data_IF_906242118815
#
_entry.id   IF_906242118815
#
_cell.length_a   1.000
_cell.length_b   1.000
_cell.length_c   1.000
_cell.angle_alpha   90.00
_cell.angle_beta   90.00
_cell.angle_gamma   90.00
#
_symmetry.space_group_name_H-M   'P 1'
#
loop_
_entity.id
_entity.type
_entity.pdbx_description
1 polymer ?
#
# COMPACT_ATOMS: atom_id res chain seq x y z
N UNK A 1 -3.80 1.45 -9.02
CA UNK A 1 -3.29 3.00 -8.76
C UNK A 1 -2.18 3.27 -7.87
N UNK A 2 -1.44 3.62 -8.14
CA UNK A 2 -0.51 4.08 -6.20
C UNK A 2 -0.48 5.44 -7.02
N UNK A 3 -1.67 6.34 -5.21
CA UNK A 3 -1.95 7.76 -5.25
C UNK A 3 -0.62 8.56 -5.31
N UNK A 4 0.85 8.04 -4.85
CA UNK A 4 1.92 8.56 -4.84
C UNK A 4 3.00 7.53 -5.14
N UNK A 5 4.22 7.94 -5.56
CA UNK A 5 5.39 7.49 -5.39
C UNK A 5 5.63 7.02 -4.03
N UNK A 6 7.29 5.92 -4.33
CA UNK A 6 7.07 5.93 -2.57
C UNK A 6 8.13 7.26 -1.84
N UNK A 7 9.01 7.67 -3.08
CA UNK A 7 9.53 8.72 -2.01
C UNK A 7 8.44 9.99 -1.81
N UNK A 8 7.76 9.97 -2.25
CA UNK A 8 6.66 11.26 -2.16
C UNK A 8 6.10 10.99 -0.64
N UNK A 9 5.97 9.76 -0.42
CA UNK A 9 5.04 9.09 0.99
C UNK A 9 6.18 9.02 1.75
N UNK A 10 7.56 8.90 1.41
CA UNK A 10 8.73 8.53 2.27
C UNK A 10 8.90 10.19 2.98
N UNK A 11 8.36 10.94 1.84
CA UNK A 11 9.18 12.50 2.51
C UNK A 11 7.62 12.90 3.14
N UNK A 12 6.42 12.81 2.84
CA UNK A 12 5.45 13.36 3.36
C UNK A 12 4.88 12.78 5.11
N UNK A 13 4.93 11.17 5.21
CA UNK A 13 5.65 10.91 6.05
C UNK A 13 6.63 9.67 6.60
N UNK A 14 7.44 10.54 7.07
CA UNK A 14 8.65 9.67 7.51
C UNK A 14 8.76 8.65 8.42
N UNK A 15 8.67 7.87 8.40
CA UNK A 15 8.71 6.53 9.71
C UNK A 15 10.32 6.45 9.83
N UNK A 16 11.07 6.29 11.05
CA UNK A 16 12.04 6.05 11.92
C UNK A 16 12.05 4.49 12.58
N UNK A 17 13.10 3.71 11.74
CA UNK A 17 13.21 2.26 12.80
C UNK A 17 14.61 2.67 13.28
N UNK A 18 14.67 2.40 14.94
CA UNK A 18 15.39 1.65 15.57
C UNK A 18 16.73 0.45 15.39
N UNK A 19 15.86 -0.27 14.05
CA UNK A 19 16.85 -1.58 13.48
C UNK A 19 16.22 -1.67 11.97
N UNK A 20 16.89 -1.59 10.96
CA UNK A 20 16.72 -2.29 9.37
C UNK A 20 15.59 -2.98 9.60
N UNK A 21 14.56 -2.71 8.82
CA UNK A 21 13.66 -3.96 8.41
C UNK A 21 14.32 -5.07 7.31
N UNK A 22 14.25 -5.95 6.59
CA UNK A 22 14.55 -7.30 6.03
C UNK A 22 13.74 -6.86 4.73
N UNK A 23 12.69 -6.31 5.33
CA UNK A 23 11.78 -5.87 3.86
C UNK A 23 10.31 -5.17 4.62
N UNK A 24 10.06 -3.96 3.51
CA UNK A 24 8.73 -3.47 3.13
C UNK A 24 7.73 -3.41 2.25
N UNK A 25 6.61 -3.75 2.31
CA UNK A 25 5.42 -3.95 1.64
C UNK A 25 4.40 -2.82 2.24
N UNK A 26 3.93 -2.13 0.74
CA UNK A 26 3.21 -1.24 0.85
C UNK A 26 1.89 -1.49 0.53
N UNK A 27 1.09 -1.20 0.58
CA UNK A 27 -0.35 -1.29 -0.58
C UNK A 27 -1.42 -0.59 -0.22
N UNK A 28 -1.69 0.01 -1.51
CA UNK A 28 -3.03 1.05 -1.66
C UNK A 28 -4.51 0.72 -1.84
N UNK A 29 -5.19 0.99 -1.24
CA UNK A 29 -6.70 1.03 -1.82
C UNK A 29 -7.31 2.16 -2.19
N UNK A 30 -7.52 2.06 -3.66
CA UNK A 30 -8.15 2.83 -4.33
C UNK A 30 -9.98 3.12 -3.95
N UNK A 31 -9.87 4.38 -3.32
CA UNK A 31 -11.58 4.27 -3.50
C UNK A 31 -12.56 4.87 -4.23
N UNK A 32 -13.28 4.22 -5.09
CA UNK A 32 -14.47 4.73 -5.78
C UNK A 32 -15.56 4.57 -5.62
N UNK A 33 -16.63 5.50 -5.98
CA UNK A 33 -18.13 5.67 -6.00
C UNK A 33 -18.45 4.10 -6.94
N UNK A 34 -19.42 3.25 -6.26
CA UNK A 34 -20.28 1.90 -6.75
C UNK A 34 -20.94 2.48 -7.91
N UNK A 35 -20.92 2.73 -9.15
CA UNK A 35 -21.64 2.97 -10.16
C UNK A 35 -22.26 2.17 -10.87
N UNK A 36 -22.27 0.88 -10.35
CA UNK A 36 -23.46 -0.43 -10.79
C UNK A 36 -22.15 -0.99 -11.97
N UNK A 37 -21.98 -2.29 -11.86
CA UNK A 37 -21.31 -2.97 -12.89
C UNK A 37 -20.64 -4.57 -12.07
N UNK A 38 -20.03 -4.60 -12.91
CA UNK A 38 -18.85 -6.58 -12.45
C UNK A 38 -17.89 -5.72 -11.81
N UNK A 39 -17.87 -6.28 -10.46
CA UNK A 39 -16.62 -6.10 -10.00
C UNK A 39 -15.68 -7.55 -10.32
N UNK A 40 -14.72 -7.26 -10.59
CA UNK A 40 -13.78 -8.40 -11.01
C UNK A 40 -13.36 -8.93 -9.80
N UNK A 41 -13.62 -9.84 -9.36
CA UNK A 41 -12.23 -10.35 -8.17
C UNK A 41 -10.96 -9.77 -8.25
N UNK A 42 -10.49 -9.59 -7.43
CA UNK A 42 -9.31 -9.08 -7.26
C UNK A 42 -8.14 -10.78 -7.38
N UNK A 43 -6.84 -10.60 -8.11
CA UNK A 43 -6.24 -11.59 -7.52
C UNK A 43 -4.98 -11.38 -6.97
N UNK A 44 -5.12 -11.95 -5.76
CA UNK A 44 -4.16 -11.37 -4.72
C UNK A 44 -2.95 -11.85 -4.64
N UNK A 45 -2.19 -11.50 -4.58
CA UNK A 45 -0.38 -11.58 -4.41
C UNK A 45 -0.05 -12.03 -3.53
N UNK A 46 0.41 -12.94 -2.63
CA UNK A 46 0.69 -13.30 -1.06
C UNK A 46 1.74 -12.15 -1.03
N UNK A 47 2.00 -11.39 0.43
CA UNK A 47 3.15 -11.22 0.72
C UNK A 47 4.04 -11.75 1.34
N UNK A 48 5.41 -12.21 0.90
CA UNK A 48 5.99 -13.14 1.86
C UNK A 48 6.73 -12.55 2.73
N UNK A 49 6.50 -12.55 4.11
CA UNK A 49 6.91 -12.24 5.51
C UNK A 49 7.97 -13.02 6.30
N UNK A 50 9.48 -12.30 6.17
CA UNK A 50 10.45 -13.08 6.80
C UNK A 50 11.10 -12.32 7.34
N UNK A 51 11.92 -12.31 8.16
CA UNK A 51 12.23 -11.22 9.69
C UNK A 51 11.54 -10.04 9.60
N UNK A 52 11.94 -9.04 9.83
CA UNK A 52 11.78 -8.01 10.85
C UNK A 52 11.46 -7.09 9.31
N UNK A 53 9.87 -7.53 9.16
CA UNK A 53 8.94 -6.96 7.63
C UNK A 53 8.05 -5.96 8.27
N UNK A 54 8.32 -4.98 8.07
CA UNK A 54 7.39 -3.47 7.91
C UNK A 54 6.16 -3.81 6.53
N UNK A 55 4.75 -3.66 7.26
CA UNK A 55 3.68 -3.53 6.02
C UNK A 55 3.00 -2.05 6.45
N UNK A 56 3.01 -1.50 5.69
CA UNK A 56 2.48 0.01 5.38
C UNK A 56 1.10 -0.34 4.59
N UNK A 57 0.02 0.33 4.73
CA UNK A 57 -1.08 0.03 3.89
C UNK A 57 -2.05 1.82 4.04
N UNK A 58 -2.70 1.77 3.00
CA UNK A 58 -3.76 3.22 3.11
C UNK A 58 -4.04 3.41 1.70
N UNK A 59 -5.34 4.08 1.86
CA UNK A 59 -6.02 4.92 0.48
C UNK A 59 -6.48 5.97 -0.02
N UNK A 60 -6.76 5.89 -1.14
CA UNK A 60 -7.45 6.68 -1.15
C UNK A 60 -8.53 7.13 -2.15
N UNK A 61 -9.71 8.14 -2.15
CA UNK A 61 -10.51 8.66 -2.95
C UNK A 61 -10.21 8.31 -4.17
N UNK A 62 -10.51 8.23 -5.51
CA UNK A 62 -10.00 7.93 -7.03
C UNK A 62 -11.21 8.81 -7.42
N UNK A 63 -10.62 9.79 -7.96
CA UNK A 63 -11.70 11.36 -8.73
C UNK A 63 -11.76 10.25 -10.01
#
# INVERSE_FOLDING_TARGET
MYPMLTDGVDAAMPVSFSVKPDSITRIWFGFAQYDSGDIKKPMITPIERKGFTVVEWGGAVLD
#
